data_IF_103204392161
#
_entry.id   IF_103204392161
#
_cell.length_a   1.000
_cell.length_b   1.000
_cell.length_c   1.000
_cell.angle_alpha   90.00
_cell.angle_beta   90.00
_cell.angle_gamma   90.00
#
_symmetry.space_group_name_H-M   'P 1'
#
loop_
_entity.id
_entity.type
_entity.pdbx_description
1 polymer ?
#
# COMPACT_ATOMS: atom_id res chain seq x y z
N UNK A 1 -6.49 -47.57 -16.39
CA UNK A 1 -7.36 -45.80 -15.38
C UNK A 1 -6.17 -46.00 -14.26
N UNK A 2 -5.89 -45.26 -14.27
CA UNK A 2 -5.56 -43.89 -15.54
C UNK A 2 -4.11 -43.08 -15.23
N UNK A 3 -3.39 -42.92 -16.07
CA UNK A 3 -1.84 -42.83 -15.95
C UNK A 3 -2.08 -41.21 -15.99
N UNK A 4 -0.56 -40.92 -15.40
CA UNK A 4 0.20 -39.71 -15.81
C UNK A 4 1.12 -39.35 -15.06
N UNK A 5 2.00 -40.23 -15.17
CA UNK A 5 3.70 -39.68 -14.91
C UNK A 5 3.84 -38.45 -15.67
N UNK A 6 4.35 -37.65 -15.15
CA UNK A 6 5.00 -36.21 -16.53
C UNK A 6 5.54 -35.44 -15.33
N UNK A 7 7.16 -35.02 -14.97
CA UNK A 7 7.67 -34.81 -15.92
C UNK A 7 8.31 -33.45 -16.16
N UNK A 8 9.14 -33.17 -15.20
CA UNK A 8 9.74 -31.82 -14.64
C UNK A 8 11.39 -32.79 -15.68
N UNK A 9 10.79 -32.53 -16.52
CA UNK A 9 12.88 -32.51 -17.19
C UNK A 9 12.97 -31.31 -17.91
N UNK A 10 14.05 -30.57 -18.24
CA UNK A 10 14.75 -29.91 -18.94
C UNK A 10 14.29 -28.83 -20.41
N UNK A 11 14.11 -27.65 -20.54
CA UNK A 11 13.83 -27.42 -21.31
C UNK A 11 15.48 -26.05 -21.25
N UNK A 12 16.05 -26.67 -22.35
CA UNK A 12 17.42 -26.28 -22.76
C UNK A 12 17.08 -25.10 -23.61
N UNK A 13 17.81 -24.02 -23.29
CA UNK A 13 18.25 -22.89 -23.97
C UNK A 13 18.55 -23.21 -25.62
N UNK A 14 17.80 -22.00 -26.49
CA UNK A 14 18.31 -21.88 -27.60
C UNK A 14 17.56 -20.88 -28.14
N UNK A 15 18.60 -19.93 -29.01
CA UNK A 15 17.45 -18.43 -29.07
C UNK A 15 18.02 -17.99 -30.89
N UNK A 16 16.84 -18.25 -31.45
CA UNK A 16 16.77 -17.58 -32.50
C UNK A 16 15.87 -16.51 -32.85
N UNK A 17 16.46 -15.33 -33.09
CA UNK A 17 15.62 -14.02 -33.43
C UNK A 17 14.62 -14.30 -34.96
N UNK A 18 13.10 -14.19 -34.85
CA UNK A 18 12.42 -13.40 -35.72
C UNK A 18 11.34 -12.35 -35.62
N UNK A 19 11.64 -11.62 -36.17
CA UNK A 19 10.54 -10.47 -35.89
C UNK A 19 9.55 -10.59 -37.34
N UNK A 20 8.08 -10.98 -36.88
CA UNK A 20 6.65 -10.66 -37.51
C UNK A 20 6.14 -9.80 -37.09
N UNK A 21 5.73 -9.06 -37.55
CA UNK A 21 3.97 -7.96 -37.25
C UNK A 21 2.88 -8.25 -37.07
N UNK A 22 2.18 -8.69 -36.41
CA UNK A 22 0.56 -9.03 -36.97
C UNK A 22 -0.02 -7.94 -35.88
N UNK A 23 -0.96 -7.44 -36.41
CA UNK A 23 -1.98 -7.14 -35.78
C UNK A 23 -3.29 -6.98 -35.04
N UNK A 24 -3.34 -5.85 -33.91
CA UNK A 24 -4.53 -6.16 -33.02
C UNK A 24 -5.72 -6.37 -33.65
N UNK A 25 -6.46 -7.21 -32.39
CA UNK A 25 -7.80 -7.78 -32.73
C UNK A 25 -8.21 -7.00 -31.28
N UNK A 26 -9.15 -5.93 -31.71
CA UNK A 26 -10.06 -5.81 -29.93
C UNK A 26 -11.43 -5.83 -30.09
N UNK A 27 -11.59 -7.24 -29.82
CA UNK A 27 -12.68 -7.68 -29.53
C UNK A 27 -12.79 -9.11 -28.38
N UNK A 28 -12.00 -8.14 -26.94
CA UNK A 28 -12.08 -9.23 -26.05
C UNK A 28 -11.64 -8.90 -24.52
N UNK A 29 -12.08 -7.83 -24.03
CA UNK A 29 -12.19 -6.65 -22.98
C UNK A 29 -13.24 -6.01 -22.07
N UNK A 30 -14.70 -7.10 -22.71
CA UNK A 30 -15.15 -6.31 -21.92
C UNK A 30 -16.49 -7.01 -21.11
N UNK A 31 -16.00 -7.68 -20.90
CA UNK A 31 -16.35 -8.64 -19.47
C UNK A 31 -15.62 -9.08 -18.43
N UNK A 32 -14.99 -8.18 -17.35
CA UNK A 32 -14.95 -8.53 -16.13
C UNK A 32 -15.23 -7.17 -15.30
N UNK A 33 -15.68 -6.16 -15.26
CA UNK A 33 -16.09 -5.28 -14.71
C UNK A 33 -18.13 -5.43 -13.70
N UNK A 34 -18.08 -6.36 -12.77
CA UNK A 34 -18.80 -5.97 -11.57
C UNK A 34 -18.97 -6.99 -11.19
N UNK A 35 -18.31 -7.13 -9.91
CA UNK A 35 -18.72 -7.29 -9.13
C UNK A 35 -18.19 -7.23 -7.39
N UNK A 36 -18.56 -5.82 -7.61
CA UNK A 36 -18.15 -4.75 -6.06
C UNK A 36 -19.50 -4.07 -5.99
N UNK A 37 -20.40 -5.13 -5.01
CA UNK A 37 -21.44 -4.46 -4.68
C UNK A 37 -21.73 -3.45 -3.79
N UNK A 38 -20.75 -2.48 -3.24
CA UNK A 38 -20.78 -1.91 -2.19
C UNK A 38 -20.27 -0.60 -2.81
N UNK A 39 -19.78 -0.19 -3.76
CA UNK A 39 -19.00 1.04 -4.18
C UNK A 39 -20.39 2.01 -5.25
N UNK A 40 -21.40 1.65 -5.64
CA UNK A 40 -22.25 2.30 -6.64
C UNK A 40 -23.42 3.22 -5.74
N UNK A 41 -23.25 2.97 -4.38
CA UNK A 41 -24.16 4.27 -3.28
C UNK A 41 -23.49 5.18 -3.09
N UNK A 42 -21.82 5.02 -3.04
CA UNK A 42 -21.44 6.44 -2.49
C UNK A 42 -21.56 6.89 -3.96
N UNK A 43 -21.47 6.72 -5.01
CA UNK A 43 -21.34 7.81 -6.53
C UNK A 43 -22.33 8.36 -6.71
N UNK A 44 -23.09 7.34 -6.46
CA UNK A 44 -24.93 8.23 -6.45
C UNK A 44 -24.98 9.29 -5.79
N UNK A 45 -24.86 9.55 -4.16
CA UNK A 45 -24.57 10.15 -3.42
C UNK A 45 -24.17 11.52 -3.45
N UNK A 46 -23.05 11.60 -4.49
CA UNK A 46 -22.15 12.89 -5.01
C UNK A 46 -22.68 13.38 -6.00
N UNK A 47 -23.41 13.14 -7.28
CA UNK A 47 -24.16 13.60 -8.21
C UNK A 47 -24.80 14.22 -8.41
N UNK A 48 -26.20 14.20 -7.38
CA UNK A 48 -27.74 14.55 -7.25
C UNK A 48 -27.63 16.13 -6.72
N UNK A 49 -26.49 16.62 -6.03
CA UNK A 49 -26.66 18.09 -5.80
C UNK A 49 -26.13 19.04 -6.51
N UNK A 50 -26.66 19.59 -7.84
CA UNK A 50 -26.65 20.27 -8.59
C UNK A 50 -27.38 21.36 -9.52
N UNK A 51 -28.72 21.21 -8.85
CA UNK A 51 -30.06 22.19 -8.76
C UNK A 51 -29.56 23.55 -8.99
N UNK A 52 -29.70 24.41 -9.88
CA UNK A 52 -29.82 25.44 -10.50
C UNK A 52 -30.79 26.52 -9.76
N UNK A 53 -31.11 27.60 -9.14
CA UNK A 53 -32.58 28.04 -8.95
C UNK A 53 -31.83 29.35 -8.54
N UNK A 54 -32.58 30.15 -9.80
CA UNK A 54 -33.01 31.81 -9.93
C UNK A 54 -33.90 32.29 -9.37
N UNK A 55 -33.71 33.27 -8.56
CA UNK A 55 -34.83 34.06 -7.99
C UNK A 55 -34.11 35.84 -7.58
N UNK A 56 -34.99 36.52 -8.39
CA UNK A 56 -34.61 37.99 -7.94
C UNK A 56 -35.76 38.37 -6.93
N UNK A 57 -35.29 39.08 -5.50
CA UNK A 57 -36.37 40.20 -5.15
C UNK A 57 -35.89 40.99 -3.95
N UNK A 58 -36.05 42.35 -4.37
CA UNK A 58 -35.61 43.37 -3.45
C UNK A 58 -36.68 42.72 -1.76
N UNK A 59 -35.35 43.75 -0.84
CA UNK A 59 -36.74 43.81 0.58
C UNK A 59 -35.29 44.26 1.66
N UNK A 60 -35.63 45.32 2.04
CA UNK A 60 -34.68 46.28 3.19
C UNK A 60 -34.70 45.67 4.86
N UNK A 61 -33.88 45.97 5.66
CA UNK A 61 -34.26 46.24 6.84
C UNK A 61 -33.70 45.00 8.26
N UNK A 62 -32.59 45.80 8.95
CA UNK A 62 -32.48 45.78 10.16
C UNK A 62 -31.73 44.39 10.42
N UNK A 63 -30.22 44.67 11.18
CA UNK A 63 -29.73 44.85 12.21
C UNK A 63 -30.14 43.64 13.58
N UNK A 64 -29.75 42.25 13.23
CA UNK A 64 -29.25 41.58 14.95
C UNK A 64 -27.64 40.87 14.81
N UNK A 65 -27.22 41.15 15.54
CA UNK A 65 -25.92 40.37 15.74
C UNK A 65 -25.93 39.10 16.23
N UNK A 66 -26.14 38.30 15.92
CA UNK A 66 -25.84 36.63 16.56
C UNK A 66 -24.68 36.10 16.62
N UNK A 67 -23.58 34.93 17.48
CA UNK A 67 -22.88 35.07 17.82
C UNK A 67 -22.49 34.16 16.84
N UNK A 68 -21.40 34.02 15.99
CA UNK A 68 -20.83 32.88 15.37
C UNK A 68 -20.19 31.37 15.97
N UNK A 69 -21.00 30.42 16.47
CA UNK A 69 -20.62 29.63 16.30
C UNK A 69 -19.56 28.71 15.34
N UNK A 70 -18.47 28.42 15.67
CA UNK A 70 -17.50 27.52 14.90
C UNK A 70 -17.95 26.55 14.22
N UNK A 71 -18.58 26.82 13.19
CA UNK A 71 -18.63 26.06 11.87
C UNK A 71 -17.40 25.65 11.40
N UNK A 72 -17.06 24.49 11.89
CA UNK A 72 -15.49 23.33 11.27
C UNK A 72 -15.66 23.19 10.01
N UNK A 73 -16.05 24.27 8.84
CA UNK A 73 -15.99 23.95 7.70
C UNK A 73 -15.00 22.44 7.34
N UNK A 74 -15.21 21.55 7.40
CA UNK A 74 -13.86 20.37 6.74
C UNK A 74 -13.34 21.00 5.17
N UNK A 75 -12.19 21.66 5.69
CA UNK A 75 -11.74 22.28 4.21
C UNK A 75 -10.97 21.09 3.96
N UNK A 76 -11.37 20.31 2.50
CA UNK A 76 -11.02 19.68 1.74
C UNK A 76 -9.39 20.34 1.11
N UNK A 77 -8.68 20.16 1.82
CA UNK A 77 -7.16 20.87 1.50
C UNK A 77 -6.74 20.03 0.01
N UNK A 78 -6.65 20.63 -1.21
CA UNK A 78 -6.15 20.23 -2.16
C UNK A 78 -5.40 18.78 -2.32
N UNK A 79 -5.44 18.00 -2.84
CA UNK A 79 -4.81 16.47 -2.49
C UNK A 79 -3.09 16.31 -2.50
N UNK A 80 -2.18 16.45 -1.63
CA UNK A 80 -1.02 17.04 -1.50
C UNK A 80 -0.20 15.61 -2.17
N UNK A 81 -0.56 14.82 -2.04
CA UNK A 81 -0.25 13.86 -2.86
C UNK A 81 -0.50 12.99 -3.99
N UNK A 82 -0.05 13.86 -5.15
CA UNK A 82 -0.78 12.96 -6.48
C UNK A 82 -0.67 11.94 -6.61
N UNK A 83 -1.49 11.11 -7.08
CA UNK A 83 -1.12 9.49 -7.53
C UNK A 83 -0.53 8.90 -6.35
N UNK A 84 -1.10 9.06 -5.37
CA UNK A 84 -0.79 8.39 -3.60
C UNK A 84 0.35 6.98 -3.64
N UNK A 85 0.94 6.59 -3.18
CA UNK A 85 1.51 5.32 -2.76
C UNK A 85 1.63 5.10 -0.91
N UNK A 86 0.68 3.70 -0.63
CA UNK A 86 1.13 4.24 0.81
C UNK A 86 1.74 2.73 1.29
N UNK A 87 2.52 3.01 1.83
CA UNK A 87 3.60 1.88 1.73
C UNK A 87 3.45 1.63 3.47
N UNK A 88 3.64 0.17 3.57
CA UNK A 88 3.10 -0.59 4.81
C UNK A 88 4.23 -1.70 4.89
N UNK A 89 4.49 -1.66 5.87
CA UNK A 89 5.57 -3.06 6.26
C UNK A 89 4.88 -3.77 7.78
N UNK A 90 5.07 -4.57 7.73
CA UNK A 90 4.74 -5.51 8.97
C UNK A 90 5.44 -6.60 9.62
N UNK A 91 5.68 -6.15 10.87
CA UNK A 91 6.10 -7.33 11.69
C UNK A 91 5.29 -8.40 12.34
N UNK A 92 5.63 -9.75 11.94
CA UNK A 92 4.65 -10.86 12.01
C UNK A 92 5.20 -11.83 13.01
N UNK A 93 4.56 -12.72 14.12
CA UNK A 93 5.01 -14.14 14.53
C UNK A 93 5.62 -15.18 13.24
N UNK A 94 5.15 -14.95 11.96
CA UNK A 94 6.07 -16.13 10.97
C UNK A 94 4.77 -15.36 10.19
N UNK A 95 5.16 -16.93 8.93
CA UNK A 95 4.73 -16.22 7.34
C UNK A 95 3.19 -17.05 7.00
N UNK A 96 2.59 -17.52 7.85
CA UNK A 96 1.35 -18.77 7.51
C UNK A 96 0.39 -17.94 8.35
N UNK A 97 -0.29 -16.95 7.45
CA UNK A 97 -1.88 -16.47 7.67
C UNK A 97 -2.92 -17.47 8.27
N UNK A 98 -2.40 -18.71 8.26
CA UNK A 98 -3.49 -19.27 8.88
C UNK A 98 -3.23 -19.35 10.57
N UNK A 99 -1.95 -18.62 10.96
CA UNK A 99 -1.58 -19.49 12.21
C UNK A 99 -0.94 -18.15 12.78
N UNK A 100 -0.11 -17.57 11.86
CA UNK A 100 0.37 -16.11 12.37
C UNK A 100 0.22 -14.74 12.68
N UNK A 101 0.43 -14.31 13.62
CA UNK A 101 -0.14 -13.23 13.84
C UNK A 101 0.59 -11.33 13.61
N UNK A 102 -0.14 -10.32 13.39
CA UNK A 102 0.63 -9.09 13.44
C UNK A 102 1.34 -8.64 14.71
N UNK A 103 2.32 -8.17 14.56
CA UNK A 103 2.97 -7.54 15.95
C UNK A 103 3.44 -5.96 15.65
N UNK A 104 3.80 -5.75 14.69
CA UNK A 104 4.16 -4.12 14.77
C UNK A 104 3.24 -3.62 12.83
N UNK A 105 2.69 -2.36 12.91
CA UNK A 105 2.29 -1.84 11.61
C UNK A 105 2.96 -0.64 11.47
N UNK A 106 3.93 -0.25 10.20
CA UNK A 106 4.39 1.32 10.29
C UNK A 106 3.10 1.69 8.67
N UNK A 107 3.44 3.17 8.35
CA UNK A 107 2.70 3.67 7.34
C UNK A 107 3.29 4.87 7.20
N UNK A 108 3.38 4.68 5.90
CA UNK A 108 4.28 6.29 5.22
C UNK A 108 3.49 6.08 4.01
N UNK A 109 3.06 7.80 3.76
CA UNK A 109 2.40 7.93 2.50
C UNK A 109 3.36 8.80 1.21
N UNK A 110 3.74 8.55 0.30
CA UNK A 110 4.21 9.09 -0.70
C UNK A 110 3.59 9.76 -1.61
N UNK A 111 3.95 10.93 -2.35
CA UNK A 111 3.39 11.40 -3.88
C UNK A 111 4.17 9.73 -4.75
N UNK A 112 3.30 10.01 -5.89
CA UNK A 112 3.76 9.22 -7.28
C UNK A 112 5.20 9.25 -7.99
N UNK A 113 5.77 10.56 -7.70
CA UNK A 113 7.35 10.49 -7.55
C UNK A 113 8.11 10.53 -6.83
N UNK A 114 7.84 10.38 -5.51
CA UNK A 114 8.29 10.05 -4.47
C UNK A 114 9.17 11.00 -3.43
N UNK A 115 9.00 12.19 -3.98
CA UNK A 115 9.39 13.49 -3.32
C UNK A 115 8.70 14.28 -2.25
N UNK A 116 7.84 13.96 -1.98
CA UNK A 116 7.09 14.41 -0.85
C UNK A 116 7.14 13.00 0.06
N UNK A 117 6.70 13.14 1.57
CA UNK A 117 6.49 11.76 2.29
C UNK A 117 5.85 12.15 3.49
N UNK A 118 5.07 11.62 4.38
CA UNK A 118 4.51 11.65 5.39
C UNK A 118 4.44 10.38 6.45
N UNK A 119 5.07 10.67 7.15
CA UNK A 119 5.22 9.26 8.58
C UNK A 119 4.14 9.59 9.17
N UNK A 120 2.71 8.00 8.64
CA UNK A 120 1.61 7.89 9.93
C UNK A 120 2.20 7.11 11.16
N UNK A 121 1.38 6.59 11.58
CA UNK A 121 1.31 5.51 12.24
C UNK A 121 2.33 4.44 12.50
N UNK A 122 3.10 4.02 13.53
CA UNK A 122 4.65 3.19 13.66
C UNK A 122 3.69 2.22 15.21
N UNK A 123 2.91 1.41 15.21
CA UNK A 123 2.04 0.66 16.15
C UNK A 123 2.46 -0.87 16.45
N UNK A 124 2.66 -0.64 17.48
CA UNK A 124 3.32 -2.35 18.19
C UNK A 124 1.38 -2.61 18.72
N UNK A 125 1.43 -3.88 18.14
CA UNK A 125 0.00 -4.97 18.74
C UNK A 125 0.32 -5.52 19.54
N UNK A 126 -0.66 -5.82 20.40
CA UNK A 126 -1.12 -6.84 21.94
C UNK A 126 -1.10 -7.89 21.09
N UNK A 127 -0.32 -8.92 21.21
CA UNK A 127 -0.21 -10.49 21.41
C UNK A 127 -0.01 -11.09 22.69
N UNK A 128 -0.80 -11.91 22.89
CA UNK A 128 -0.23 -13.25 23.83
C UNK A 128 0.50 -13.69 24.59
N UNK A 129 1.47 -13.85 25.35
CA UNK A 129 2.38 -14.82 25.70
C UNK A 129 2.65 -16.62 24.74
N UNK A 130 1.40 -17.08 25.05
CA UNK A 130 1.49 -17.67 24.28
C UNK A 130 1.41 -17.71 22.64
N UNK A 131 1.28 -17.02 21.92
CA UNK A 131 1.17 -16.53 20.65
C UNK A 131 2.74 -16.40 20.47
N UNK A 132 3.16 -15.52 20.90
CA UNK A 132 4.82 -15.49 20.62
C UNK A 132 6.07 -16.62 21.05
N UNK A 133 5.53 -17.72 21.97
CA UNK A 133 5.91 -18.90 22.53
C UNK A 133 5.71 -20.08 21.48
N UNK A 134 5.10 -20.03 20.32
CA UNK A 134 4.86 -20.38 19.05
C UNK A 134 5.57 -19.71 18.21
N UNK A 135 6.26 -19.50 18.10
CA UNK A 135 7.10 -18.17 17.10
C UNK A 135 8.25 -19.66 16.22
N UNK A 136 8.70 -19.13 15.00
CA UNK A 136 9.75 -20.40 14.65
C UNK A 136 11.23 -19.35 15.35
N UNK A 137 11.93 -20.33 15.54
CA UNK A 137 13.69 -20.23 15.95
C UNK A 137 13.76 -18.36 15.77
N UNK A 138 13.75 -18.44 14.41
CA UNK A 138 14.35 -17.33 13.87
C UNK A 138 13.76 -16.32 14.28
N UNK A 139 11.97 -15.88 14.28
CA UNK A 139 11.59 -14.89 14.88
C UNK A 139 11.87 -14.76 16.44
N UNK A 140 11.87 -15.44 16.93
CA UNK A 140 12.34 -15.35 18.45
C UNK A 140 13.52 -15.14 18.66
N UNK A 141 14.57 -15.07 17.87
CA UNK A 141 15.66 -14.68 18.43
C UNK A 141 15.51 -13.31 18.03
N UNK A 142 15.33 -13.02 16.24
CA UNK A 142 15.24 -11.51 16.12
C UNK A 142 13.92 -10.41 16.60
N UNK A 143 13.01 -10.93 16.75
CA UNK A 143 12.37 -9.87 17.59
C UNK A 143 12.46 -9.94 18.80
N UNK A 144 13.35 -10.90 19.74
CA UNK A 144 13.71 -10.33 20.92
C UNK A 144 15.01 -9.26 20.21
N UNK A 145 16.19 -9.76 20.10
CA UNK A 145 16.99 -8.66 19.76
C UNK A 145 16.87 -7.02 19.36
N UNK A 146 15.64 -6.98 18.89
CA UNK A 146 14.67 -5.92 18.62
C UNK A 146 14.10 -4.97 19.68
N UNK A 147 14.02 -5.92 20.28
CA UNK A 147 13.19 -5.56 21.70
C UNK A 147 11.06 -5.47 21.48
N UNK A 148 10.92 -5.77 20.36
CA UNK A 148 9.73 -6.14 19.74
C UNK A 148 9.14 -6.98 20.74
N UNK A 149 9.42 -8.08 20.80
CA UNK A 149 8.61 -9.30 21.95
C UNK A 149 8.73 -8.35 23.39
N UNK A 150 8.95 -7.41 24.16
CA UNK A 150 8.94 -6.93 25.32
C UNK A 150 7.37 -5.89 25.01
N UNK A 151 8.21 -5.08 23.63
CA UNK A 151 6.95 -3.69 23.55
C UNK A 151 5.03 -4.70 22.88
N UNK A 152 5.71 -5.55 22.56
CA UNK A 152 4.34 -6.50 22.08
C UNK A 152 3.40 -7.02 23.13
N UNK A 153 4.17 -7.80 24.31
CA UNK A 153 4.08 -8.18 25.40
C UNK A 153 3.02 -7.16 26.82
N UNK A 154 3.78 -5.58 26.05
CA UNK A 154 3.55 -4.73 27.19
C UNK A 154 2.55 -3.21 26.44
N UNK A 155 2.34 -4.01 25.24
CA UNK A 155 1.35 -3.36 24.05
C UNK A 155 -0.38 -3.49 24.73
N UNK A 156 -0.97 -2.43 24.62
CA UNK A 156 -2.66 -2.90 25.19
C UNK A 156 -3.37 -2.28 23.78
N UNK A 157 -2.52 -2.24 23.01
CA UNK A 157 -3.38 -2.15 21.20
C UNK A 157 -3.88 -2.97 20.69
N UNK A 158 -5.09 -3.00 20.49
CA UNK A 158 -5.65 -4.40 19.49
C UNK A 158 -5.36 -4.63 18.31
N UNK A 159 -5.55 -5.33 17.39
CA UNK A 159 -5.49 -5.50 15.52
C UNK A 159 -6.53 -4.20 15.22
N UNK A 160 -7.41 -4.07 15.61
CA UNK A 160 -8.79 -3.86 15.44
C UNK A 160 -8.52 -1.50 15.54
N UNK A 161 -7.90 -1.55 16.58
CA UNK A 161 -7.58 -0.24 16.89
C UNK A 161 -6.40 0.65 15.97
N UNK A 162 -5.14 -0.68 15.75
CA UNK A 162 -4.57 -0.49 14.47
C UNK A 162 -4.63 -0.20 13.44
N UNK A 163 -5.78 -1.67 13.15
CA UNK A 163 -6.40 -1.23 11.42
C UNK A 163 -6.90 -0.10 11.55
N UNK A 164 -7.84 0.67 12.45
CA UNK A 164 -8.65 2.22 12.53
C UNK A 164 -7.64 3.01 11.74
N UNK A 165 -6.77 3.35 13.08
CA UNK A 165 -5.56 4.39 13.12
C UNK A 165 -4.64 4.38 12.17
N UNK A 166 -4.60 3.26 11.12
CA UNK A 166 -4.21 3.50 10.02
C UNK A 166 -5.00 3.45 8.38
N UNK A 167 -6.07 3.03 8.61
CA UNK A 167 -6.94 3.62 7.97
C UNK A 167 -7.35 4.45 7.44
N UNK A 168 -7.78 5.83 8.86
CA UNK A 168 -8.14 7.05 9.33
C UNK A 168 -6.78 7.94 8.64
N UNK A 169 -5.55 7.46 8.81
CA UNK A 169 -4.40 7.99 8.61
C UNK A 169 -4.85 8.00 6.91
N UNK A 170 -4.54 6.75 6.35
CA UNK A 170 -4.38 6.57 5.08
C UNK A 170 -5.60 7.75 4.17
N UNK A 171 -6.87 7.27 5.09
CA UNK A 171 -8.30 8.39 3.88
C UNK A 171 -7.83 9.90 3.96
N UNK A 172 -7.27 10.45 5.42
CA UNK A 172 -6.95 11.45 5.65
C UNK A 172 -6.10 12.24 4.29
N UNK A 173 -5.42 11.74 3.83
CA UNK A 173 -3.94 12.17 2.73
C UNK A 173 -4.42 11.40 1.10
N UNK A 174 -4.82 10.62 1.13
CA UNK A 174 -5.39 9.90 -0.19
C UNK A 174 -6.11 10.83 -1.30
N UNK A 175 -7.05 11.95 -0.17
CA UNK A 175 -7.75 12.54 -1.12
C UNK A 175 -8.91 11.76 -1.80
N UNK A 176 -8.82 11.71 -3.00
CA UNK A 176 -10.06 11.41 -3.73
C UNK A 176 -9.07 10.31 -5.01
N UNK A 177 -8.25 9.71 -4.87
CA UNK A 177 -7.11 8.79 -5.42
C UNK A 177 -7.87 7.68 -4.67
N UNK A 178 -7.57 6.49 -5.64
CA UNK A 178 -7.52 5.12 -5.14
C UNK A 178 -5.90 4.72 -4.77
N UNK A 179 -5.44 4.66 -3.94
CA UNK A 179 -4.02 4.25 -3.33
C UNK A 179 -4.18 2.87 -3.51
N UNK A 180 -2.35 3.12 -4.05
CA UNK A 180 -1.45 1.38 -4.31
C UNK A 180 -0.93 1.41 -3.82
N UNK A 181 -1.07 0.12 -2.76
CA UNK A 181 0.20 -0.57 -1.39
C UNK A 181 1.38 -0.34 -2.03
N UNK A 182 2.53 -0.13 -1.22
CA UNK A 182 3.65 -0.42 -2.04
C UNK A 182 4.96 -0.63 -0.60
N UNK A 183 5.97 -1.51 -0.90
CA UNK A 183 6.91 -1.94 0.21
C UNK A 183 7.58 -3.35 -0.75
N UNK A 184 8.49 -3.49 0.15
CA UNK A 184 9.14 -5.16 -0.21
C UNK A 184 8.74 -5.99 -0.17
N UNK A 185 8.22 -6.99 -1.17
CA UNK A 185 7.38 -8.42 -0.57
C UNK A 185 5.85 -7.71 -0.19
N UNK A 186 5.40 -6.73 -0.44
CA UNK A 186 4.79 -6.05 0.19
C UNK A 186 3.23 -6.90 -0.05
N UNK A 187 3.09 -8.39 -1.06
CA UNK A 187 2.34 -9.14 -1.08
C UNK A 187 2.04 -9.81 -0.20
N UNK A 188 3.16 -10.27 0.76
CA UNK A 188 3.03 -10.93 2.04
C UNK A 188 2.47 -10.36 2.83
N UNK A 189 2.62 -8.81 3.18
CA UNK A 189 1.49 -7.60 4.26
C UNK A 189 0.47 -7.77 3.86
N UNK A 190 0.04 -7.33 2.47
CA UNK A 190 -1.17 -7.67 2.06
C UNK A 190 -2.18 -8.63 2.49
N UNK A 191 -1.44 -9.95 2.24
CA UNK A 191 -2.33 -11.16 2.84
C UNK A 191 -2.83 -10.80 4.24
N UNK A 192 -2.07 -10.84 4.91
CA UNK A 192 -2.06 -10.43 6.46
C UNK A 192 -2.75 -8.94 6.79
N UNK A 193 -3.05 -7.91 5.95
CA UNK A 193 -3.93 -6.95 5.95
C UNK A 193 -4.68 -7.53 5.62
N UNK A 194 -5.37 -7.79 4.39
CA UNK A 194 -6.46 -8.57 3.78
C UNK A 194 -7.59 -9.58 5.45
N UNK A 195 -6.74 -10.55 6.04
CA UNK A 195 -7.67 -11.60 7.19
C UNK A 195 -7.65 -10.85 8.55
N UNK A 196 -6.82 -9.84 8.91
CA UNK A 196 -6.83 -9.20 10.20
C UNK A 196 -6.94 -7.85 10.15
N UNK A 197 -6.99 -6.96 9.33
CA UNK A 197 -7.27 -5.76 9.13
C UNK A 197 -8.22 -5.24 7.34
N UNK A 198 -9.84 -5.94 7.49
CA UNK A 198 -10.11 -6.10 6.24
C UNK A 198 -10.47 -4.66 5.59
N UNK A 199 -10.80 -3.47 6.55
CA UNK A 199 -11.17 -2.36 6.20
C UNK A 199 -10.48 -1.35 5.87
N UNK A 200 -9.05 -1.95 6.55
CA UNK A 200 -7.26 -1.12 5.56
C UNK A 200 -7.45 -1.56 4.49
N UNK A 201 -7.21 -3.31 4.06
CA UNK A 201 -7.39 -3.96 2.77
C UNK A 201 -8.49 -3.22 1.69
N UNK A 202 -9.35 -2.96 2.11
CA UNK A 202 -10.49 -2.48 1.25
C UNK A 202 -10.13 -1.36 0.45
N UNK A 203 -9.26 -0.20 1.15
CA UNK A 203 -8.55 1.07 0.73
C UNK A 203 -8.24 0.76 -0.44
N UNK A 204 -7.29 -0.36 -0.75
CA UNK A 204 -6.41 -0.26 -2.12
C UNK A 204 -6.84 -0.93 -3.15
N UNK A 205 -6.34 -0.77 -4.25
CA UNK A 205 -6.64 -1.27 -5.42
C UNK A 205 -5.76 -2.76 -5.56
N UNK A 206 -6.48 -3.67 -6.66
CA UNK A 206 -5.65 -5.04 -6.07
C UNK A 206 -4.19 -5.20 -7.22
N UNK A 207 -3.93 -3.60 -7.87
CA UNK A 207 -2.52 -3.99 -8.05
C UNK A 207 -1.50 -2.95 -7.02
N UNK A 208 -0.16 -3.36 -6.91
CA UNK A 208 0.79 -3.38 -6.27
C UNK A 208 2.25 -2.70 -6.68
N UNK A 209 2.61 -1.85 -5.89
CA UNK A 209 4.06 -1.31 -5.74
C UNK A 209 4.91 -2.70 -5.29
N UNK A 210 5.57 -3.69 -6.17
CA UNK A 210 7.02 -4.39 -4.87
C UNK A 210 8.10 -4.44 -5.57
N UNK A 211 8.61 -3.56 -4.59
CA UNK A 211 9.92 -3.31 -4.76
C UNK A 211 10.72 -4.59 -4.64
N UNK A 212 10.89 -5.53 -4.62
CA UNK A 212 11.21 -6.93 -4.63
C UNK A 212 11.20 -7.39 -6.09
N UNK A 213 10.26 -7.34 -6.64
CA UNK A 213 9.77 -7.80 -7.99
C UNK A 213 11.00 -6.90 -9.26
N UNK A 214 10.90 -5.48 -8.54
CA UNK A 214 12.25 -4.59 -9.32
C UNK A 214 13.31 -4.92 -9.22
N UNK A 215 13.78 -5.13 -7.59
CA UNK A 215 15.30 -5.55 -7.29
C UNK A 215 15.50 -6.87 -8.15
N UNK A 216 14.61 -8.01 -8.02
CA UNK A 216 14.92 -9.19 -8.95
C UNK A 216 15.33 -9.39 -10.25
N UNK A 217 14.32 -7.69 -10.78
CA UNK A 217 14.64 -7.70 -12.45
C UNK A 217 15.68 -6.75 -12.54
N UNK A 218 16.07 -6.06 -11.82
CA UNK A 218 17.77 -5.00 -11.45
C UNK A 218 18.45 -6.61 -11.35
N UNK A 219 18.64 -7.14 -10.56
CA UNK A 219 19.88 -8.36 -10.25
C UNK A 219 19.95 -8.92 -11.40
N UNK A 220 19.42 -9.08 -12.19
CA UNK A 220 19.26 -10.10 -13.68
C UNK A 220 19.22 -9.68 -14.72
N UNK A 221 18.85 -8.03 -14.99
CA UNK A 221 19.25 -7.23 -16.49
C UNK A 221 20.27 -5.70 -16.37
N UNK A 222 20.05 -6.24 -14.88
CA UNK A 222 21.14 -4.69 -14.52
C UNK A 222 22.77 -4.68 -13.54
N UNK A 223 22.75 -6.34 -13.41
CA UNK A 223 23.78 -6.64 -12.28
C UNK A 223 24.81 -5.55 -11.84
N UNK A 224 25.32 -4.95 -12.62
CA UNK A 224 25.99 -3.58 -11.95
C UNK A 224 25.30 -2.51 -11.47
N UNK A 225 24.45 -2.33 -11.53
CA UNK A 225 23.37 -1.06 -11.15
C UNK A 225 23.05 -2.03 -9.87
N UNK A 226 22.76 -3.12 -9.71
CA UNK A 226 22.15 -3.99 -8.21
C UNK A 226 23.22 -3.78 -7.53
N UNK A 227 24.44 -4.18 -7.76
CA UNK A 227 25.35 -3.75 -6.67
C UNK A 227 25.74 -2.84 -6.30
N UNK A 228 25.57 -1.24 -6.91
CA UNK A 228 25.31 -0.37 -6.23
C UNK A 228 24.09 0.54 -5.40
N UNK A 229 22.91 -0.45 -5.68
CA UNK A 229 22.01 -0.08 -4.88
C UNK A 229 22.10 -0.17 -3.53
N UNK A 230 21.40 0.47 -2.72
CA UNK A 230 21.40 1.08 -1.20
C UNK A 230 21.54 -0.37 -0.52
N UNK A 231 22.04 -1.04 0.49
CA UNK A 231 22.08 -2.06 1.22
C UNK A 231 21.35 -1.14 2.22
N UNK A 232 20.40 -2.74 3.06
CA UNK A 232 19.09 -2.93 3.78
C UNK A 232 20.17 -3.10 5.21
N UNK A 233 19.77 -1.69 6.49
CA UNK A 233 20.61 -1.22 7.29
C UNK A 233 20.16 -2.86 8.27
N UNK A 234 18.98 -3.82 8.16
CA UNK A 234 18.65 -4.94 8.83
C UNK A 234 18.44 -4.41 10.18
N UNK A 235 17.51 -3.32 10.52
CA UNK A 235 17.14 -2.69 11.94
C UNK A 235 15.75 -3.27 12.52
N UNK A 236 15.19 -3.70 11.26
CA UNK A 236 13.87 -4.95 11.65
C UNK A 236 13.12 -3.86 12.22
N UNK A 237 12.42 -3.00 11.95
CA UNK A 237 11.76 -2.12 12.75
C UNK A 237 10.91 -1.76 11.35
N UNK A 238 9.34 -1.40 11.39
CA UNK A 238 8.84 -1.60 9.98
C UNK A 238 9.06 -0.02 9.53
N UNK A 239 9.12 0.77 10.44
CA UNK A 239 9.03 2.44 10.27
C UNK A 239 10.36 2.12 8.73
N UNK A 240 11.30 1.74 9.72
CA UNK A 240 13.10 1.83 9.44
C UNK A 240 12.75 0.98 7.86
N UNK A 241 12.67 -0.04 7.77
CA UNK A 241 12.43 -0.64 6.77
C UNK A 241 11.35 -0.21 5.36
N UNK A 242 10.65 0.27 6.04
CA UNK A 242 9.73 1.29 4.27
C UNK A 242 10.87 2.38 4.75
N UNK A 243 11.21 3.20 5.12
CA UNK A 243 12.47 4.26 4.64
C UNK A 243 13.43 3.86 3.64
N UNK A 244 13.87 2.70 3.62
CA UNK A 244 14.72 1.64 2.97
C UNK A 244 14.34 1.79 1.66
N UNK A 245 12.79 0.75 1.99
CA UNK A 245 11.99 0.06 0.66
C UNK A 245 11.88 1.39 0.04
N UNK A 246 11.55 2.62 0.45
CA UNK A 246 11.39 3.76 -0.02
C UNK A 246 12.90 4.62 -1.12
N UNK A 247 13.52 4.56 -0.47
CA UNK A 247 14.94 4.62 -0.86
C UNK A 247 15.96 3.66 -1.24
N UNK A 248 15.11 2.28 -1.92
CA UNK A 248 15.52 1.15 -2.63
C UNK A 248 15.13 1.52 -4.31
N UNK A 249 13.45 1.63 -3.74
CA UNK A 249 12.59 2.13 -5.29
C UNK A 249 13.02 3.67 -5.71
N UNK A 250 13.48 4.75 -5.10
CA UNK A 250 14.12 5.63 -5.68
C UNK A 250 15.54 5.02 -6.32
N UNK A 251 16.53 4.92 -5.66
CA UNK A 251 17.52 3.97 -6.77
C UNK A 251 17.17 3.89 -7.74
N UNK A 252 16.50 2.59 -7.97
CA UNK A 252 16.07 2.06 -9.37
C UNK A 252 14.98 2.42 -10.56
N UNK A 253 14.18 3.89 -9.74
CA UNK A 253 13.72 5.06 -10.76
C UNK A 253 14.84 5.66 -11.39
N UNK A 254 15.69 6.32 -10.63
CA UNK A 254 16.96 6.92 -11.38
C UNK A 254 17.97 6.26 -12.16
N UNK A 255 18.48 5.00 -11.83
CA UNK A 255 19.38 3.87 -12.65
C UNK A 255 19.00 3.37 -13.71
N UNK A 256 17.66 2.45 -13.46
CA UNK A 256 17.04 1.54 -14.42
C UNK A 256 16.00 1.67 -14.94
N UNK A 257 15.17 2.81 -15.10
CA UNK A 257 14.15 3.58 -15.45
C UNK A 257 14.56 4.37 -16.81
N UNK A 258 13.90 4.24 -17.62
CA UNK A 258 13.63 5.25 -19.19
C UNK A 258 13.74 7.00 -18.25
N UNK A 259 15.19 7.67 -18.43
CA UNK A 259 14.71 8.98 -17.92
C UNK A 259 13.52 9.94 -18.54
N UNK A 260 12.88 10.56 -18.13
CA UNK A 260 11.44 11.47 -18.65
C UNK A 260 12.28 11.98 -19.73
N UNK A 261 12.08 12.25 -20.86
CA UNK A 261 12.34 13.56 -21.77
C UNK A 261 12.35 14.59 -21.48
N UNK A 262 13.16 15.73 -21.16
CA UNK A 262 12.48 16.98 -21.15
C UNK A 262 11.56 16.80 -22.67
N UNK A 263 10.80 17.53 -23.11
CA UNK A 263 9.98 18.26 -24.08
C UNK A 263 10.77 19.26 -24.79
N UNK A 264 11.89 18.98 -25.45
CA UNK A 264 11.99 20.75 -25.77
C UNK A 264 11.12 21.65 -26.61
#
# INVERSE_FOLDING_TARGET
>A
MDQLSNAFSLLELDAEDTVTTAAADTKGLELLFFQCRGCLDIFRYFMEDGGTGEDNSSGDGSLLKVENGDKQTNEFTPAEYRMPLVWIDLEMTGLNVEVDRILEIACVITDGNLTKSIEGPDLVIHQSKECLDKMGEWCQEHHAASGLTERVLQSTLSEQEAEKQVAEFVKRHVGAYTPLIAGNSVYTDLIFIRKYMPDLAALFHHVIVDVSSVKALCLRWYPKDNKRAPQKGNKHRAMDDIKESIAELKYYKEHIFKPRSKKS
#
